data_IF_935127534629
#
_entry.id   IF_935127534629
#
_cell.length_a   1.000
_cell.length_b   1.000
_cell.length_c   1.000
_cell.angle_alpha   90.00
_cell.angle_beta   90.00
_cell.angle_gamma   90.00
#
_symmetry.space_group_name_H-M   'P 1'
#
loop_
_entity.id
_entity.type
_entity.pdbx_description
1 polymer ?
#
# COMPACT_ATOMS: atom_id res chain seq x y z
N UNK A 1 -22.92 27.51 23.49
CA UNK A 1 -21.71 27.01 23.67
C UNK A 1 -22.05 25.69 24.00
N UNK A 2 -21.91 24.48 22.89
CA UNK A 2 -22.26 23.02 23.06
C UNK A 2 -20.32 22.68 23.86
N UNK A 3 -20.95 21.96 24.57
CA UNK A 3 -19.78 21.57 25.53
C UNK A 3 -19.26 20.20 24.59
N UNK A 4 -18.08 20.36 24.19
CA UNK A 4 -17.21 19.35 23.62
C UNK A 4 -17.04 18.03 24.77
N UNK A 5 -18.38 16.84 25.00
CA UNK A 5 -17.97 16.08 25.26
C UNK A 5 -16.75 14.97 25.00
N UNK A 6 -15.34 15.86 25.65
CA UNK A 6 -14.28 14.57 25.68
C UNK A 6 -14.24 13.23 25.99
N UNK A 7 -13.91 12.68 24.56
CA UNK A 7 -14.30 11.53 24.54
C UNK A 7 -14.20 9.86 25.76
N UNK A 8 -14.38 8.97 25.36
CA UNK A 8 -14.50 7.99 26.46
C UNK A 8 -13.39 7.55 26.80
N UNK A 9 -12.46 6.07 27.54
CA UNK A 9 -10.88 6.01 27.57
C UNK A 9 -10.42 5.45 26.36
N UNK A 10 -9.05 6.21 26.18
CA UNK A 10 -8.15 5.75 25.04
C UNK A 10 -9.19 7.11 23.88
N UNK A 11 -8.10 6.78 22.79
CA UNK A 11 -8.68 7.81 21.79
C UNK A 11 -9.71 7.55 21.08
N UNK A 12 -10.78 6.80 21.75
CA UNK A 12 -12.27 6.87 20.86
C UNK A 12 -12.62 8.30 20.43
N UNK A 13 -13.20 8.45 19.61
CA UNK A 13 -14.21 9.73 19.09
C UNK A 13 -12.90 10.66 19.39
N UNK A 14 -11.87 10.85 19.26
CA UNK A 14 -10.65 11.66 18.98
C UNK A 14 -10.55 12.19 17.17
N UNK A 15 -10.41 13.12 16.72
CA UNK A 15 -10.47 13.63 15.51
C UNK A 15 -9.19 13.66 15.07
N UNK A 16 -8.15 12.85 14.46
CA UNK A 16 -6.54 12.68 14.37
C UNK A 16 -6.29 13.33 12.75
N UNK A 17 -7.22 13.59 12.33
CA UNK A 17 -7.28 15.01 10.84
C UNK A 17 -7.91 14.17 9.92
N UNK A 18 -8.17 14.92 8.48
CA UNK A 18 -9.41 14.81 7.88
C UNK A 18 -8.31 13.93 6.36
N UNK A 19 -9.02 13.44 5.91
CA UNK A 19 -8.77 12.65 4.46
C UNK A 19 -9.11 12.78 3.54
N UNK A 20 -8.52 13.12 2.28
CA UNK A 20 -9.03 12.60 0.65
C UNK A 20 -9.54 11.67 -0.25
N UNK A 21 -8.89 10.32 1.10
CA UNK A 21 -8.88 8.93 0.18
C UNK A 21 -9.91 8.06 0.43
N UNK A 22 -10.56 8.31 1.35
CA UNK A 22 -11.98 7.42 1.61
C UNK A 22 -12.61 8.33 2.21
N UNK A 23 -14.39 7.49 2.58
CA UNK A 23 -15.56 7.66 3.52
C UNK A 23 -15.84 6.32 3.96
N UNK A 24 -15.67 6.07 4.82
CA UNK A 24 -16.18 4.93 5.82
C UNK A 24 -17.28 4.95 6.08
N UNK A 25 -18.98 4.42 5.58
CA UNK A 25 -20.09 4.39 6.44
C UNK A 25 -20.92 5.85 7.08
N UNK A 26 -20.64 6.82 6.39
CA UNK A 26 -21.50 8.19 6.63
C UNK A 26 -22.77 7.74 5.77
N UNK A 27 -23.48 7.82 6.72
CA UNK A 27 -25.25 7.62 6.31
C UNK A 27 -25.41 7.90 4.76
N UNK A 28 -25.90 6.39 4.94
CA UNK A 28 -26.27 5.94 3.38
C UNK A 28 -25.91 5.07 2.00
N UNK A 29 -24.40 5.91 2.28
CA UNK A 29 -23.23 5.79 1.11
C UNK A 29 -22.21 4.42 2.22
N UNK A 30 -21.93 3.59 1.79
CA UNK A 30 -20.88 2.91 1.89
C UNK A 30 -19.99 3.08 1.90
N UNK A 31 -18.49 2.60 2.01
CA UNK A 31 -17.24 3.16 1.65
C UNK A 31 -17.04 3.28 -0.03
N UNK A 32 -16.10 4.17 0.12
CA UNK A 32 -15.81 5.08 -0.66
C UNK A 32 -14.27 5.36 -1.11
N UNK A 33 -13.79 4.72 -2.40
CA UNK A 33 -12.43 5.35 -2.76
C UNK A 33 -12.28 6.99 -3.74
N UNK A 34 -11.73 8.01 -2.88
CA UNK A 34 -11.80 9.23 -3.83
C UNK A 34 -12.84 9.69 -4.35
N UNK A 35 -14.43 9.13 -3.88
CA UNK A 35 -15.51 9.52 -4.09
C UNK A 35 -16.06 7.86 -4.96
N UNK A 36 -15.35 7.20 -5.76
CA UNK A 36 -16.18 6.28 -6.39
C UNK A 36 -16.12 5.09 -4.87
N UNK A 37 -17.45 4.33 -5.62
CA UNK A 37 -18.24 3.38 -4.53
C UNK A 37 -17.39 2.66 -4.79
N UNK A 38 -16.84 1.65 -3.66
CA UNK A 38 -16.18 0.40 -3.43
C UNK A 38 -16.67 -0.89 -4.22
N UNK A 39 -17.48 -1.17 -4.04
CA UNK A 39 -18.37 -2.48 -4.84
C UNK A 39 -18.43 -1.79 -6.32
N UNK A 40 -18.22 -1.14 -6.89
CA UNK A 40 -17.87 -0.59 -8.68
C UNK A 40 -16.33 -0.49 -8.93
N UNK A 41 -15.84 -0.34 -8.10
CA UNK A 41 -14.51 -0.23 -8.14
C UNK A 41 -14.01 -1.82 -8.37
N UNK A 42 -14.68 -2.93 -7.36
CA UNK A 42 -14.05 -3.66 -7.24
C UNK A 42 -14.90 -4.55 -8.30
N UNK A 43 -15.59 -4.85 -8.81
CA UNK A 43 -16.04 -5.13 -10.37
C UNK A 43 -15.39 -4.50 -11.37
N UNK A 44 -15.05 -3.51 -11.61
CA UNK A 44 -14.40 -2.97 -13.10
C UNK A 44 -13.36 -2.49 -12.52
N UNK A 45 -12.44 -2.22 -11.85
CA UNK A 45 -11.35 -1.56 -12.42
C UNK A 45 -9.90 -2.40 -11.75
N UNK A 46 -9.10 -2.27 -12.42
CA UNK A 46 -7.84 -3.22 -12.13
C UNK A 46 -7.19 -2.60 -10.77
N UNK A 47 -6.41 -3.51 -10.27
CA UNK A 47 -5.49 -3.04 -8.79
C UNK A 47 -4.71 -1.77 -9.30
N UNK A 48 -4.17 -2.01 -10.67
CA UNK A 48 -2.95 -0.77 -10.55
C UNK A 48 -4.03 0.80 -11.02
N UNK A 49 -5.01 0.65 -11.44
CA UNK A 49 -6.33 2.07 -11.18
C UNK A 49 -6.59 1.70 -10.36
N UNK A 50 -6.75 1.27 -8.92
CA UNK A 50 -6.96 1.64 -7.26
C UNK A 50 -5.94 2.05 -7.21
N UNK A 51 -4.65 1.37 -7.37
CA UNK A 51 -3.38 2.21 -6.51
C UNK A 51 -3.37 3.62 -7.46
N UNK A 52 -3.08 3.60 -8.51
CA UNK A 52 -3.25 4.85 -9.34
C UNK A 52 -4.57 6.01 -8.73
N UNK A 53 -5.26 5.31 -8.42
CA UNK A 53 -6.58 6.01 -7.89
C UNK A 53 -5.97 7.00 -6.44
N UNK A 54 -5.73 6.20 -5.64
CA UNK A 54 -5.26 6.37 -4.52
C UNK A 54 -4.42 7.07 -3.98
N UNK A 55 -3.07 7.13 -4.87
CA UNK A 55 -2.01 7.56 -4.85
C UNK A 55 -2.37 8.61 -5.87
N UNK A 56 -2.60 8.90 -6.76
CA UNK A 56 -2.74 10.08 -7.50
C UNK A 56 -3.65 11.11 -7.70
N UNK A 57 -4.78 10.62 -7.24
CA UNK A 57 -6.17 11.35 -6.73
C UNK A 57 -7.42 11.15 -7.98
N UNK A 58 -6.95 10.56 -9.12
CA UNK A 58 -7.63 10.26 -9.83
C UNK A 58 -7.89 9.30 -10.53
N UNK A 59 -8.53 8.44 -11.61
CA UNK A 59 -8.84 7.30 -12.37
C UNK A 59 -7.86 7.93 -13.47
N UNK A 60 -7.24 6.87 -14.08
CA UNK A 60 -5.92 7.10 -15.06
C UNK A 60 -6.59 6.58 -16.77
N UNK A 61 -6.32 7.65 -17.18
CA UNK A 61 -6.83 7.04 -18.83
C UNK A 61 -5.83 5.58 -18.93
N UNK A 62 -6.24 5.70 -20.87
CA UNK A 62 -5.52 4.35 -21.09
C UNK A 62 -4.10 4.93 -21.04
N UNK A 63 -3.61 5.80 -21.46
CA UNK A 63 -2.06 6.53 -21.65
C UNK A 63 -1.53 5.88 -20.28
N UNK A 64 -1.96 6.78 -19.28
CA UNK A 64 -1.98 7.07 -17.79
C UNK A 64 -1.81 5.06 -17.24
N UNK A 65 -2.67 4.49 -17.50
CA UNK A 65 -2.68 3.24 -16.68
C UNK A 65 -1.41 2.30 -17.41
N UNK A 66 -0.85 2.36 -18.70
CA UNK A 66 0.02 1.22 -19.57
C UNK A 66 1.52 2.03 -19.21
N UNK A 67 1.19 3.87 -18.95
CA UNK A 67 2.56 4.15 -18.37
C UNK A 67 2.91 3.11 -16.54
N UNK A 68 1.49 3.34 -16.26
CA UNK A 68 1.94 3.00 -14.63
C UNK A 68 2.06 1.23 -14.59
N UNK A 69 1.54 0.82 -15.40
CA UNK A 69 1.76 -0.68 -15.10
C UNK A 69 2.97 -0.92 -15.56
N UNK A 70 3.44 -0.37 -17.02
CA UNK A 70 5.07 -0.65 -17.16
C UNK A 70 6.24 -0.27 -16.19
N UNK A 71 5.63 1.31 -15.39
CA UNK A 71 6.74 1.94 -14.20
C UNK A 71 6.55 0.44 -13.32
N UNK A 72 5.74 -0.11 -12.70
CA UNK A 72 5.57 -1.10 -11.62
C UNK A 72 6.14 -2.40 -11.77
N UNK A 73 5.99 -2.40 -13.35
CA UNK A 73 6.55 -3.65 -13.75
C UNK A 73 8.39 -3.93 -13.76
N UNK A 74 8.58 -2.60 -14.06
CA UNK A 74 10.21 -2.44 -14.49
C UNK A 74 10.83 -2.00 -12.84
N UNK A 75 9.58 -1.85 -11.73
CA UNK A 75 10.28 -1.69 -10.33
C UNK A 75 10.23 -3.58 -9.30
N UNK A 76 9.81 -4.11 -10.46
CA UNK A 76 10.31 -5.81 -9.60
C UNK A 76 10.98 -6.79 -9.24
N UNK A 77 12.71 -5.94 -9.42
CA UNK A 77 13.29 -6.46 -9.13
C UNK A 77 13.99 -6.54 -7.76
N UNK A 78 14.18 -7.43 -6.99
CA UNK A 78 14.86 -7.58 -5.69
C UNK A 78 16.09 -7.36 -5.44
N UNK A 79 16.85 -6.69 -4.51
CA UNK A 79 18.34 -6.75 -4.73
C UNK A 79 18.69 -8.22 -4.13
N UNK A 80 19.73 -8.67 -4.52
CA UNK A 80 20.14 -9.73 -3.76
C UNK A 80 20.56 -10.51 -2.76
N UNK A 81 21.11 -9.01 -1.82
CA UNK A 81 21.20 -9.19 -0.38
C UNK A 81 19.67 -8.88 0.34
N UNK A 82 18.33 -8.60 -0.51
CA UNK A 82 17.56 -8.67 0.26
C UNK A 82 16.87 -10.08 -0.13
N UNK A 83 16.94 -10.68 -1.04
CA UNK A 83 16.91 -11.90 -1.67
C UNK A 83 17.45 -13.32 -0.38
N UNK A 84 18.52 -12.82 -0.27
CA UNK A 84 19.59 -13.78 0.83
C UNK A 84 18.62 -13.31 2.58
N UNK A 85 18.47 -12.07 3.10
CA UNK A 85 17.79 -11.83 3.83
C UNK A 85 16.29 -13.19 4.19
N UNK A 86 15.70 -13.21 2.88
CA UNK A 86 14.27 -13.51 2.98
C UNK A 86 14.43 -14.96 2.98
N UNK A 87 15.36 -15.62 2.55
CA UNK A 87 15.48 -17.14 2.53
C UNK A 87 16.12 -17.47 2.99
N UNK A 88 17.14 -16.88 4.50
CA UNK A 88 17.00 -17.23 5.84
C UNK A 88 16.09 -17.35 6.67
N UNK A 89 14.69 -17.25 6.39
CA UNK A 89 13.73 -16.43 7.35
C UNK A 89 13.08 -18.23 7.33
N UNK A 90 12.44 -19.03 8.63
CA UNK A 90 12.41 -20.14 9.10
C UNK A 90 10.72 -20.10 8.17
N UNK A 91 10.45 -21.33 7.31
CA UNK A 91 9.78 -21.61 6.59
C UNK A 91 8.35 -21.21 7.08
N UNK A 92 8.18 -21.70 9.07
CA UNK A 92 6.78 -21.65 9.71
C UNK A 92 6.83 -20.05 9.75
N UNK A 93 7.74 -18.90 9.65
CA UNK A 93 7.16 -17.63 9.69
C UNK A 93 5.98 -17.11 9.41
N UNK A 94 5.12 -16.18 10.03
CA UNK A 94 3.94 -15.54 9.85
C UNK A 94 4.72 -14.77 8.33
N UNK A 95 3.63 -14.63 7.70
CA UNK A 95 3.80 -13.79 6.41
C UNK A 95 3.97 -12.09 6.50
N UNK A 96 3.23 -11.80 7.36
CA UNK A 96 3.60 -10.57 7.92
C UNK A 96 4.79 -9.94 8.74
N UNK A 97 5.44 -10.85 9.40
CA UNK A 97 7.17 -10.65 9.93
C UNK A 97 7.57 -10.58 8.74
N UNK A 98 7.97 -11.60 7.59
CA UNK A 98 8.36 -11.81 6.68
C UNK A 98 8.32 -10.40 5.78
N UNK A 99 6.75 -9.90 5.49
CA UNK A 99 6.88 -8.94 5.05
C UNK A 99 7.37 -7.39 5.82
N UNK A 100 7.59 -7.15 6.93
CA UNK A 100 8.20 -6.36 8.07
C UNK A 100 9.54 -6.47 7.36
N UNK A 101 10.19 -7.74 7.60
CA UNK A 101 11.52 -8.01 7.56
C UNK A 101 12.42 -7.95 6.06
N UNK A 102 11.41 -7.65 5.23
CA UNK A 102 11.69 -7.61 3.87
C UNK A 102 12.19 -5.72 3.44
N UNK A 103 10.71 -5.00 4.37
CA UNK A 103 10.73 -3.99 4.08
C UNK A 103 11.24 -3.14 4.62
N UNK A 104 12.29 -4.39 6.19
CA UNK A 104 13.01 -3.24 6.48
C UNK A 104 14.31 -3.10 6.31
N UNK A 105 14.67 -4.16 5.21
CA UNK A 105 15.43 -4.63 4.76
C UNK A 105 16.26 -3.69 3.28
N UNK A 106 15.11 -3.72 2.91
CA UNK A 106 14.98 -2.59 1.47
C UNK A 106 14.94 -1.19 1.62
N UNK A 107 14.64 -0.55 3.36
CA UNK A 107 14.94 0.82 3.56
C UNK A 107 16.51 0.70 3.85
N UNK A 108 16.98 -0.39 3.95
CA UNK A 108 18.19 -0.08 4.43
C UNK A 108 19.13 -0.23 3.17
N UNK A 109 18.63 -0.60 2.03
CA UNK A 109 19.40 -1.03 0.16
C UNK A 109 18.98 0.44 0.13
N UNK A 110 17.97 0.61 -0.07
CA UNK A 110 17.25 1.92 -0.93
C UNK A 110 17.21 3.21 0.26
N UNK A 111 17.79 3.59 0.30
CA UNK A 111 17.97 4.69 1.70
C UNK A 111 16.87 6.31 0.89
N UNK A 112 16.08 6.36 2.04
CA UNK A 112 15.34 8.08 1.40
C UNK A 112 16.26 8.78 1.67
N UNK A 113 16.46 9.80 0.42
CA UNK A 113 16.96 11.43 1.35
C UNK A 113 15.95 11.99 1.70
N UNK A 114 15.05 12.29 1.48
CA UNK A 114 14.01 13.16 2.00
C UNK A 114 12.73 12.55 1.38
N UNK A 115 11.16 13.64 1.93
CA UNK A 115 10.13 13.31 1.42
C UNK A 115 9.81 13.65 0.09
N UNK A 116 10.26 14.47 -0.75
CA UNK A 116 10.54 14.39 -2.14
C UNK A 116 10.67 13.05 -3.21
N UNK A 117 10.98 12.06 -2.51
CA UNK A 117 11.03 10.77 -2.75
C UNK A 117 10.19 9.72 -2.57
N UNK A 118 8.68 10.33 -2.17
CA UNK A 118 7.48 9.28 -1.47
C UNK A 118 6.72 8.92 -2.64
N UNK A 119 6.65 9.50 -3.52
CA UNK A 119 6.08 9.05 -4.91
C UNK A 119 6.83 7.77 -5.11
N UNK A 120 7.81 7.76 -5.41
CA UNK A 120 8.73 6.65 -5.74
C UNK A 120 8.87 5.16 -5.05
N UNK A 121 9.13 5.68 -3.95
CA UNK A 121 8.58 4.98 -2.40
C UNK A 121 7.85 4.17 -2.62
N UNK A 122 6.54 4.67 -2.95
CA UNK A 122 5.37 4.07 -3.13
C UNK A 122 5.11 3.10 -4.14
N UNK A 123 5.23 3.49 -5.09
CA UNK A 123 4.88 2.69 -6.38
C UNK A 123 6.44 1.27 -6.20
N UNK A 124 7.36 1.59 -5.79
CA UNK A 124 8.97 0.82 -5.92
C UNK A 124 8.19 -0.54 -4.56
N UNK A 125 7.40 0.28 -3.08
CA UNK A 125 7.03 -0.95 -2.39
C UNK A 125 5.39 -1.40 -2.95
N UNK A 126 5.33 -1.06 -3.61
CA UNK A 126 3.80 -1.71 -4.08
C UNK A 126 4.65 -2.89 -5.55
N UNK A 127 5.74 -2.39 -6.17
CA UNK A 127 6.15 -3.47 -6.91
C UNK A 127 6.61 -4.90 -6.26
N UNK A 128 7.20 -4.59 -5.13
CA UNK A 128 8.09 -5.66 -4.18
C UNK A 128 7.27 -6.28 -3.13
N UNK A 129 5.97 -5.81 -2.68
CA UNK A 129 5.91 -6.15 -2.09
C UNK A 129 5.33 -7.83 -2.37
N UNK A 130 4.73 -7.83 -3.28
CA UNK A 130 3.93 -9.36 -3.83
C UNK A 130 5.15 -10.38 -4.35
N UNK A 131 6.09 -9.76 -4.21
CA UNK A 131 7.56 -10.52 -4.05
C UNK A 131 8.52 -11.45 -3.61
N UNK A 132 8.16 -10.42 -2.35
CA UNK A 132 8.40 -10.84 -0.82
C UNK A 132 7.87 -12.14 -0.67
N UNK A 133 6.41 -12.06 -0.90
CA UNK A 133 5.51 -12.88 -0.52
C UNK A 133 5.82 -14.79 -1.13
N UNK A 134 5.98 -14.17 -2.79
CA UNK A 134 6.35 -15.01 -3.58
C UNK A 134 7.41 -15.92 -3.46
N UNK A 135 8.70 -15.28 -2.91
CA UNK A 135 9.82 -16.01 -2.71
C UNK A 135 9.72 -17.12 -0.96
N UNK A 136 8.70 -16.90 -0.42
CA UNK A 136 8.20 -17.85 0.52
C UNK A 136 8.02 -18.86 0.22
N UNK A 137 7.01 -18.72 -0.57
CA UNK A 137 6.10 -19.92 -1.56
C UNK A 137 7.11 -20.81 -1.80
N UNK A 138 7.98 -20.23 -2.93
CA UNK A 138 9.01 -21.04 -3.38
C UNK A 138 10.05 -21.81 -2.95
N UNK A 139 10.39 -21.51 -1.81
CA UNK A 139 11.79 -22.10 -0.49
C UNK A 139 11.08 -23.34 0.35
N UNK A 140 9.36 -23.08 0.39
CA UNK A 140 8.58 -23.70 1.28
C UNK A 140 8.59 -25.19 0.16
N UNK A 141 8.93 -26.62 0.11
CA UNK A 141 9.49 -28.04 -0.25
C UNK A 141 7.53 -28.11 -0.33
#
# INVERSE_FOLDING_TARGET
MAEKKLGGAGLRGQVAGETALCTVGKTGTGLTYRGYDISVLAEKAKFEEVAFLLLRGHLPNQSELNDYVNKIKSLRSLPQALKDVLERIPAGAHPMDVMRTGCSMLGNLEIEADFSQQDEVIDRLLAVFPLHHLLLVQVLP
#
